data_IF_291180784127
#
_entry.id   IF_291180784127
#
_cell.length_a   1.000
_cell.length_b   1.000
_cell.length_c   1.000
_cell.angle_alpha   90.00
_cell.angle_beta   90.00
_cell.angle_gamma   90.00
#
_symmetry.space_group_name_H-M   'P 1'
#
loop_
_entity.id
_entity.type
_entity.pdbx_description
1 polymer ?
#
# COMPACT_ATOMS: atom_id res chain seq x y z
N UNK A 1 4.80 -33.23 -12.17
CA UNK A 1 4.80 -34.15 -10.69
C UNK A 1 5.53 -33.29 -9.86
N UNK A 2 6.68 -33.74 -9.82
CA UNK A 2 7.75 -33.35 -8.79
C UNK A 2 8.38 -32.02 -8.21
N UNK A 3 8.13 -31.42 -9.45
CA UNK A 3 8.45 -30.31 -9.61
C UNK A 3 7.44 -28.75 -9.11
N UNK A 4 6.57 -29.05 -9.23
CA UNK A 4 5.06 -28.93 -8.76
C UNK A 4 4.94 -29.06 -7.40
N UNK A 5 4.80 -29.87 -7.22
CA UNK A 5 4.79 -30.00 -5.48
C UNK A 5 5.91 -29.23 -5.21
N UNK A 6 7.14 -28.73 -5.06
CA UNK A 6 8.37 -28.22 -4.69
C UNK A 6 7.52 -27.07 -4.58
N UNK A 7 6.97 -26.28 -5.87
CA UNK A 7 6.26 -24.95 -5.74
C UNK A 7 5.70 -24.50 -4.95
N UNK A 8 4.60 -25.63 -4.83
CA UNK A 8 3.60 -24.92 -4.10
C UNK A 8 4.30 -25.19 -2.13
N UNK A 9 4.84 -25.92 -2.34
CA UNK A 9 5.55 -25.84 -0.67
C UNK A 9 6.08 -24.38 -0.85
N UNK A 10 7.03 -24.06 -1.60
CA UNK A 10 7.36 -22.86 -1.32
C UNK A 10 6.74 -21.70 -1.76
N UNK A 11 5.35 -21.67 -2.08
CA UNK A 11 4.41 -21.16 -2.55
C UNK A 11 4.19 -21.09 -0.89
N UNK A 12 3.64 -21.64 -0.31
CA UNK A 12 2.97 -22.33 0.54
C UNK A 12 3.34 -21.16 1.65
N UNK A 13 4.60 -21.99 2.34
CA UNK A 13 5.99 -20.79 3.36
C UNK A 13 6.13 -19.53 2.84
N UNK A 14 6.43 -18.93 1.79
CA UNK A 14 6.32 -17.48 1.47
C UNK A 14 4.43 -16.96 1.72
N UNK A 15 3.71 -17.69 1.75
CA UNK A 15 2.10 -16.96 1.89
C UNK A 15 1.79 -17.08 3.03
N UNK A 16 2.75 -17.81 4.36
CA UNK A 16 2.76 -17.63 5.58
C UNK A 16 3.25 -16.19 5.64
N UNK A 17 4.33 -15.46 5.17
CA UNK A 17 5.05 -14.43 5.63
C UNK A 17 4.00 -12.96 5.11
N UNK A 18 2.44 -13.18 4.39
CA UNK A 18 1.75 -12.46 4.01
C UNK A 18 0.84 -12.11 5.37
N UNK A 19 1.17 -10.13 5.11
CA UNK A 19 0.17 -9.77 6.73
C UNK A 19 -1.00 -10.15 6.29
N UNK A 20 -2.32 -9.98 7.11
CA UNK A 20 -3.71 -10.12 7.29
C UNK A 20 -3.72 -8.57 6.87
N UNK A 21 -5.13 -8.29 6.24
CA UNK A 21 -5.70 -7.27 6.07
C UNK A 21 -7.13 -6.95 5.85
N UNK A 22 -7.26 -6.12 7.50
CA UNK A 22 -8.63 -5.62 7.73
C UNK A 22 -9.14 -4.44 7.23
N UNK A 23 -8.32 -3.64 6.62
CA UNK A 23 -8.79 -2.68 6.24
C UNK A 23 -8.80 -1.10 7.20
N UNK A 24 -7.89 -1.14 8.07
CA UNK A 24 -8.07 -0.03 9.05
C UNK A 24 -6.64 0.89 7.55
N UNK A 25 -6.90 2.00 8.18
CA UNK A 25 -6.18 2.99 7.16
C UNK A 25 -4.83 2.60 6.36
N UNK A 26 -4.03 2.16 7.33
CA UNK A 26 -2.48 1.99 6.71
C UNK A 26 -2.21 0.84 6.19
N UNK A 27 -3.09 -0.21 6.96
CA UNK A 27 -2.82 -1.97 6.35
C UNK A 27 -2.89 -2.09 4.93
N UNK A 28 -4.07 -1.41 4.18
CA UNK A 28 -4.48 -1.84 2.73
C UNK A 28 -3.31 -1.41 1.63
N UNK A 29 -2.69 -0.64 2.12
CA UNK A 29 -1.07 -0.10 1.23
C UNK A 29 0.05 -1.50 1.26
N UNK A 30 0.24 -1.51 2.64
CA UNK A 30 1.36 -2.69 3.42
C UNK A 30 0.93 -3.89 2.29
N UNK A 31 -0.57 -4.43 2.86
CA UNK A 31 -0.95 -5.54 2.08
C UNK A 31 -0.86 -6.08 0.56
N UNK A 32 -1.33 -4.70 -0.44
CA UNK A 32 -1.04 -4.93 -1.42
C UNK A 32 0.41 -5.06 -2.13
N UNK A 33 1.21 -4.33 -1.54
CA UNK A 33 2.28 -3.91 -2.03
C UNK A 33 2.94 -5.93 -1.66
N UNK A 34 2.83 -6.62 -0.25
CA UNK A 34 3.24 -7.82 -0.20
C UNK A 34 2.47 -8.43 -0.86
N UNK A 35 1.61 -8.39 -1.49
CA UNK A 35 0.70 -9.35 -2.33
C UNK A 35 1.19 -9.07 -3.45
N UNK A 36 1.84 -8.05 -4.22
CA UNK A 36 1.76 -7.79 -5.47
C UNK A 36 3.36 -8.49 -5.51
N UNK A 37 4.03 -8.20 -4.79
CA UNK A 37 5.65 -9.26 -4.11
C UNK A 37 5.26 -11.27 -4.37
N UNK A 38 4.68 -11.36 -3.87
CA UNK A 38 4.42 -12.40 -3.43
C UNK A 38 3.53 -13.51 -4.78
N UNK A 39 3.12 -12.33 -5.60
CA UNK A 39 2.17 -13.04 -6.58
C UNK A 39 3.75 -13.16 -7.65
N UNK A 40 3.78 -11.96 -7.62
CA UNK A 40 5.10 -11.73 -8.67
C UNK A 40 6.37 -12.66 -8.78
N UNK A 41 6.93 -13.13 -7.49
CA UNK A 41 7.68 -14.10 -7.67
C UNK A 41 7.28 -15.74 -8.38
N UNK A 42 5.68 -15.53 -8.06
CA UNK A 42 5.24 -16.97 -9.19
C UNK A 42 4.90 -16.68 -10.73
N UNK A 43 5.36 -15.24 -10.75
CA UNK A 43 4.20 -15.08 -12.39
C UNK A 43 4.98 -16.16 -13.23
N UNK A 44 5.67 -16.52 -13.02
CA UNK A 44 6.70 -17.73 -14.32
C UNK A 44 5.98 -19.11 -14.28
N UNK A 45 5.41 -18.97 -13.09
CA UNK A 45 4.67 -20.92 -13.09
C UNK A 45 3.89 -20.91 -13.55
N UNK A 46 3.31 -22.52 -13.52
CA UNK A 46 1.90 -23.19 -14.09
C UNK A 46 1.13 -22.47 -13.19
N UNK A 47 -0.32 -22.61 -14.49
CA UNK A 47 -1.59 -21.79 -13.73
C UNK A 47 -1.97 -22.65 -12.22
N UNK A 48 -1.86 -23.95 -12.33
CA UNK A 48 -1.96 -24.32 -10.83
C UNK A 48 -1.51 -23.79 -9.44
N UNK A 49 0.09 -23.45 -9.33
CA UNK A 49 0.44 -22.64 -8.67
C UNK A 49 0.10 -21.44 -8.60
N UNK A 50 -0.13 -20.51 -9.67
CA UNK A 50 -0.75 -19.53 -9.40
C UNK A 50 -1.75 -19.22 -9.05
N UNK A 51 -3.26 -19.87 -9.33
CA UNK A 51 -4.67 -19.94 -8.76
C UNK A 51 -4.20 -20.54 -7.32
N UNK A 52 -3.00 -21.00 -6.83
CA UNK A 52 -2.81 -21.71 -5.33
C UNK A 52 -2.30 -19.96 -4.86
N UNK A 53 -1.31 -19.56 -5.32
CA UNK A 53 -0.99 -18.29 -4.87
C UNK A 53 -1.75 -16.62 -4.73
N UNK A 54 -2.92 -17.06 -5.61
CA UNK A 54 -4.22 -16.12 -5.50
C UNK A 54 -5.20 -16.46 -4.73
N UNK A 55 -5.31 -17.63 -4.29
CA UNK A 55 -6.03 -18.17 -3.31
C UNK A 55 -5.82 -17.87 -1.81
N UNK A 56 -4.17 -18.16 -1.35
CA UNK A 56 -3.68 -17.50 -0.77
C UNK A 56 -3.92 -15.77 -0.01
N UNK A 57 -3.48 -15.39 -1.41
CA UNK A 57 -3.45 -14.35 -0.92
C UNK A 57 -5.14 -13.33 -0.76
N UNK A 58 -6.25 -14.14 -1.46
CA UNK A 58 -8.23 -13.64 -0.65
C UNK A 58 -7.90 -14.22 0.35
N UNK A 59 -7.33 -15.56 1.48
CA UNK A 59 -7.24 -16.14 2.66
C UNK A 59 -6.57 -14.78 3.62
N UNK A 60 -6.17 -14.02 3.12
CA UNK A 60 -5.24 -13.06 3.84
C UNK A 60 -5.98 -12.31 4.21
N UNK A 61 -7.03 -11.78 3.43
CA UNK A 61 -8.14 -10.69 3.72
C UNK A 61 -9.28 -11.37 5.15
N UNK A 62 -9.30 -10.23 6.28
CA UNK A 62 -10.20 -10.48 7.33
C UNK A 62 -11.45 -9.58 7.25
N UNK A 63 -12.21 -9.96 7.87
CA UNK A 63 -13.09 -9.12 8.74
C UNK A 63 -13.78 -8.23 7.48
N UNK A 64 -14.01 -6.88 7.30
CA UNK A 64 -14.48 -5.83 6.77
C UNK A 64 -14.24 -6.19 5.10
N UNK A 65 -12.51 -6.21 4.70
CA UNK A 65 -12.05 -6.59 3.70
C UNK A 65 -12.62 -7.77 3.05
N UNK A 66 -12.54 -9.12 3.74
CA UNK A 66 -13.25 -10.03 3.70
C UNK A 66 -14.70 -10.43 3.21
N UNK A 67 -15.49 -9.71 4.06
CA UNK A 67 -16.98 -9.20 3.69
C UNK A 67 -17.11 -8.68 2.60
N UNK A 68 -16.67 -7.80 2.10
CA UNK A 68 -16.53 -7.05 0.63
C UNK A 68 -16.46 -7.50 -0.20
N UNK A 69 -15.22 -8.37 -0.65
CA UNK A 69 -14.80 -9.65 -1.45
C UNK A 69 -15.82 -10.45 -1.63
N UNK A 70 -16.32 -11.22 -0.29
CA UNK A 70 -17.35 -12.69 -0.44
C UNK A 70 -18.80 -11.70 -0.82
N UNK A 71 -18.90 -10.47 -0.59
CA UNK A 71 -20.23 -10.19 -1.61
C UNK A 71 -20.26 -9.26 -3.08
N UNK A 72 -18.42 -9.35 -3.52
CA UNK A 72 -18.61 -8.97 -4.91
C UNK A 72 -18.34 -9.83 -5.76
N UNK A 73 -19.51 -10.00 -6.74
CA UNK A 73 -19.25 -10.89 -8.32
C UNK A 73 -18.21 -10.48 -8.63
N UNK A 74 -16.84 -11.40 -8.79
CA UNK A 74 -15.88 -10.76 -9.51
C UNK A 74 -14.41 -10.55 -8.76
N UNK A 75 -13.51 -11.25 -8.00
CA UNK A 75 -12.15 -11.09 -8.30
C UNK A 75 -11.65 -12.62 -8.13
N UNK A 76 -11.87 -13.09 -9.75
CA UNK A 76 -11.13 -14.48 -10.17
C UNK A 76 -9.59 -13.93 -10.28
N UNK A 77 -8.82 -12.62 -9.97
CA UNK A 77 -7.66 -12.19 -10.46
C UNK A 77 -7.52 -11.39 -9.75
N UNK A 78 -5.85 -11.15 -9.32
CA UNK A 78 -5.30 -10.29 -9.02
C UNK A 78 -5.62 -8.97 -8.99
N UNK A 79 -5.83 -8.08 -10.48
CA UNK A 79 -5.84 -7.31 -10.46
C UNK A 79 -7.20 -6.52 -10.51
N UNK A 80 -8.06 -7.32 -10.82
CA UNK A 80 -9.75 -7.03 -10.03
C UNK A 80 -9.90 -7.22 -8.62
N UNK A 81 -9.06 -7.53 -7.93
CA UNK A 81 -9.37 -7.92 -6.53
C UNK A 81 -8.53 -6.92 -5.67
N UNK A 82 -7.36 -6.11 -6.30
CA UNK A 82 -6.59 -4.85 -6.38
C UNK A 82 -7.55 -3.93 -6.53
N UNK A 83 -8.34 -3.87 -7.59
CA UNK A 83 -8.98 -2.75 -7.52
C UNK A 83 -10.06 -2.23 -6.58
N UNK A 84 -10.84 -3.09 -6.65
CA UNK A 84 -12.10 -3.50 -5.53
C UNK A 84 -11.45 -2.83 -4.09
N UNK A 85 -10.52 -3.71 -3.94
CA UNK A 85 -10.20 -3.24 -2.15
C UNK A 85 -9.57 -1.48 -2.59
N UNK A 86 -8.62 -1.12 -3.13
CA UNK A 86 -8.71 0.60 -3.84
C UNK A 86 -9.86 1.35 -3.67
N UNK A 87 -10.62 0.71 -4.27
CA UNK A 87 -11.78 1.48 -4.61
C UNK A 87 -12.51 1.78 -2.92
N UNK A 88 -13.19 0.79 -2.59
CA UNK A 88 -13.65 0.47 -1.41
C UNK A 88 -13.12 1.17 0.01
N UNK A 89 -11.90 1.21 -0.17
CA UNK A 89 -11.33 1.89 1.01
C UNK A 89 -10.08 2.15 0.94
N UNK A 90 -9.63 2.24 -0.45
CA UNK A 90 -8.69 3.05 -0.90
C UNK A 90 -8.38 4.69 -0.61
N UNK A 91 -7.36 5.46 -0.33
CA UNK A 91 -7.38 6.82 -0.22
C UNK A 91 -8.47 7.62 -1.56
N UNK A 92 -9.12 8.14 -0.73
CA UNK A 92 -10.12 8.74 -2.91
C UNK A 92 -9.72 10.37 -2.27
N UNK A 93 -9.18 10.75 -1.72
CA UNK A 93 -8.56 12.34 -1.43
C UNK A 93 -7.47 12.35 -2.99
N UNK A 94 -7.65 13.01 -3.85
CA UNK A 94 -6.75 13.38 -4.80
C UNK A 94 -5.28 13.81 -4.41
N UNK A 95 -4.12 13.20 -4.89
CA UNK A 95 -2.52 13.53 -4.75
C UNK A 95 -2.56 15.14 -4.46
N UNK A 96 -3.47 16.30 -5.41
CA UNK A 96 -2.98 17.22 -5.36
C UNK A 96 -3.26 17.92 -3.89
N UNK A 97 -4.24 17.45 -3.31
CA UNK A 97 -5.15 17.90 -2.60
C UNK A 97 -4.00 17.64 -1.18
N UNK A 98 -3.36 16.23 -1.03
CA UNK A 98 -2.48 15.71 -0.40
C UNK A 98 -1.68 16.46 -0.24
N UNK A 99 -0.93 16.82 -1.33
CA UNK A 99 0.54 17.91 -0.99
C UNK A 99 -0.04 18.96 -0.74
N UNK A 100 -1.04 19.64 -0.84
CA UNK A 100 -1.30 21.26 -0.44
C UNK A 100 -1.22 20.92 1.10
N UNK A 101 -2.37 19.88 1.26
CA UNK A 101 -2.22 19.79 2.79
C UNK A 101 -0.94 19.26 3.46
N UNK A 102 -0.24 18.82 2.81
CA UNK A 102 1.36 18.85 3.48
C UNK A 102 2.37 19.96 3.67
N UNK A 103 2.14 20.90 2.21
CA UNK A 103 2.99 22.12 2.41
C UNK A 103 2.27 23.35 3.04
N UNK A 104 0.73 23.01 3.96
CA UNK A 104 0.60 23.50 4.54
C UNK A 104 0.00 23.17 6.40
N UNK A 105 0.82 22.08 6.48
CA UNK A 105 0.79 21.47 7.92
C UNK A 105 1.69 21.96 8.68
N UNK A 106 1.12 22.34 9.66
CA UNK A 106 1.79 23.91 10.59
C UNK A 106 1.80 22.54 12.28
N UNK A 107 3.12 22.98 12.92
CA UNK A 107 3.02 22.50 14.24
C UNK A 107 1.67 23.24 15.24
N UNK A 108 0.65 23.02 15.80
CA UNK A 108 -0.08 23.80 16.39
C UNK A 108 0.21 23.94 17.94
N UNK A 109 -0.02 25.22 18.20
CA UNK A 109 0.25 25.86 19.54
C UNK A 109 0.26 24.89 20.53
N UNK A 110 1.39 24.42 21.32
CA UNK A 110 0.68 23.13 22.16
C UNK A 110 0.73 21.67 21.97
N UNK A 111 1.16 21.53 20.54
CA UNK A 111 1.59 20.73 20.13
C UNK A 111 2.24 19.65 20.45
N UNK A 112 3.13 18.38 20.72
CA UNK A 112 4.20 17.59 20.74
C UNK A 112 5.14 17.72 19.20
N UNK A 113 6.38 17.67 19.95
CA UNK A 113 7.28 17.53 18.33
C UNK A 113 6.83 16.35 17.67
N UNK A 114 7.38 15.02 18.55
CA UNK A 114 7.04 13.83 18.14
C UNK A 114 5.90 13.82 17.42
N UNK A 115 4.30 14.19 18.19
CA UNK A 115 3.28 14.40 17.45
C UNK A 115 3.02 14.71 16.37
N UNK A 116 3.67 16.00 16.44
CA UNK A 116 3.97 16.66 14.96
C UNK A 116 4.65 15.68 13.72
N UNK A 117 5.77 15.45 13.73
CA UNK A 117 6.68 14.52 13.11
C UNK A 117 5.67 13.07 12.73
N UNK A 118 5.35 12.72 13.36
CA UNK A 118 3.91 11.65 12.95
C UNK A 118 3.37 11.58 11.93
N UNK A 119 2.73 13.20 11.97
CA UNK A 119 1.89 13.75 11.16
C UNK A 119 2.22 13.68 9.79
N UNK A 120 3.44 14.60 9.77
CA UNK A 120 4.42 14.48 8.77
C UNK A 120 4.70 13.40 8.33
N UNK A 121 5.09 12.68 8.74
CA UNK A 121 5.39 10.93 8.25
C UNK A 121 4.52 10.50 7.54
N UNK A 122 2.92 10.37 8.98
CA UNK A 122 2.12 10.21 7.75
C UNK A 122 0.97 10.53 6.65
N UNK A 123 1.55 12.01 6.46
CA UNK A 123 1.17 12.58 5.21
C UNK A 123 1.83 11.99 3.94
N UNK A 124 3.48 12.19 4.33
CA UNK A 124 4.04 11.77 3.78
C UNK A 124 3.79 10.21 2.89
N UNK A 125 3.72 8.81 3.76
CA UNK A 125 3.64 7.84 3.61
C UNK A 125 2.38 7.53 2.45
N UNK A 126 0.80 8.48 2.88
CA UNK A 126 -0.05 8.65 2.28
C UNK A 126 0.09 9.37 0.93
N UNK A 127 0.85 10.49 0.25
CA UNK A 127 1.36 10.52 -1.25
C UNK A 127 1.76 9.72 -1.27
N UNK A 128 3.06 9.28 -1.10
CA UNK A 128 3.38 8.18 -2.18
C UNK A 128 3.04 7.47 -2.14
N UNK A 129 2.01 6.88 -1.26
CA UNK A 129 1.06 5.71 -1.89
C UNK A 129 -0.08 5.81 -3.07
N UNK A 130 -0.46 7.37 -3.10
CA UNK A 130 -1.15 7.98 -3.88
C UNK A 130 -0.31 8.06 -5.18
N UNK A 131 0.59 8.45 -5.05
CA UNK A 131 1.36 8.58 -6.40
C UNK A 131 2.18 6.99 -6.90
N UNK A 132 2.16 6.11 -6.13
CA UNK A 132 2.22 4.68 -6.84
C UNK A 132 1.29 4.35 -7.25
N UNK A 133 0.18 4.47 -6.86
CA UNK A 133 -1.56 3.82 -7.22
C UNK A 133 -1.68 4.82 -8.54
N UNK A 134 -1.33 5.88 -8.87
CA UNK A 134 -1.96 7.11 -9.65
C UNK A 134 -1.23 6.22 -11.22
N UNK A 135 -2.00 6.06 -12.51
CA UNK A 135 -1.66 5.37 -13.80
C UNK A 135 -1.01 6.57 -14.54
N UNK A 136 0.28 7.14 -13.58
CA UNK A 136 1.50 8.08 -14.03
C UNK A 136 2.53 7.22 -14.95
N UNK A 137 3.18 8.10 -15.65
CA UNK A 137 4.85 7.10 -15.85
C UNK A 137 5.32 7.17 -14.97
N UNK A 138 6.55 6.32 -14.71
CA UNK A 138 7.72 6.64 -14.05
C UNK A 138 8.54 7.68 -13.70
N UNK A 139 8.85 8.24 -14.63
CA UNK A 139 9.52 9.90 -14.73
C UNK A 139 8.59 10.67 -13.77
N UNK A 140 7.79 10.72 -13.90
CA UNK A 140 6.55 11.86 -13.50
C UNK A 140 6.40 11.54 -12.26
N UNK A 141 6.61 10.06 -11.83
CA UNK A 141 6.42 9.48 -10.34
C UNK A 141 7.60 10.41 -9.33
N UNK A 142 8.94 10.14 -9.97
CA UNK A 142 9.86 10.31 -9.19
C UNK A 142 10.21 12.04 -9.39
N UNK A 143 9.47 12.26 -10.23
CA UNK A 143 9.55 13.90 -9.78
C UNK A 143 8.56 14.38 -8.74
N UNK A 144 7.37 14.26 -8.54
CA UNK A 144 6.72 14.22 -7.11
C UNK A 144 7.39 13.50 -5.81
N UNK A 145 7.98 12.32 -6.13
CA UNK A 145 8.93 11.79 -4.62
C UNK A 145 9.43 13.02 -4.05
N UNK A 146 10.44 13.46 -5.38
CA UNK A 146 11.40 14.51 -5.25
C UNK A 146 10.65 16.01 -4.45
N UNK A 147 9.43 16.34 -4.87
CA UNK A 147 9.01 17.44 -4.43
C UNK A 147 8.55 17.49 -3.31
N UNK A 148 8.08 16.17 -2.72
CA UNK A 148 7.16 15.67 -1.41
C UNK A 148 8.56 15.81 -0.21
N UNK A 149 9.58 15.42 -1.35
CA UNK A 149 11.35 15.09 -0.22
C UNK A 149 11.52 16.90 0.42
N UNK A 150 11.53 17.53 -0.63
CA UNK A 150 12.20 18.93 -0.80
C UNK A 150 10.87 19.79 0.58
N UNK A 151 9.64 19.56 0.28
CA UNK A 151 8.77 19.79 0.97
C UNK A 151 8.86 19.80 2.62
N UNK A 152 9.06 18.09 3.11
CA UNK A 152 9.15 17.49 4.42
C UNK A 152 10.67 18.23 4.92
N UNK A 153 12.08 18.44 3.74
CA UNK A 153 13.23 19.11 4.64
C UNK A 153 13.12 20.10 5.20
N UNK A 154 11.93 21.38 4.56
CA UNK A 154 11.54 22.11 5.39
C UNK A 154 11.02 22.48 6.91
N UNK A 155 10.45 21.28 7.10
CA UNK A 155 10.15 20.85 8.45
C UNK A 155 11.56 20.60 9.49
N UNK A 156 12.45 19.72 9.25
CA UNK A 156 13.64 19.48 9.67
C UNK A 156 14.47 20.33 9.61
N UNK A 157 14.44 21.72 8.90
CA UNK A 157 15.04 23.22 9.08
C UNK A 157 13.89 23.67 10.44
N UNK A 158 13.31 23.36 10.64
CA UNK A 158 11.68 24.37 10.93
C UNK A 158 12.22 23.78 12.76
N UNK A 159 12.47 22.51 13.15
CA UNK A 159 13.06 21.75 13.94
C UNK A 159 14.48 22.49 14.73
N UNK A 160 15.63 22.50 14.15
CA UNK A 160 16.73 23.13 14.29
C UNK A 160 17.27 24.34 15.22
N UNK A 161 16.15 25.84 14.61
CA UNK A 161 15.60 26.77 14.86
C UNK A 161 15.02 27.17 16.29
N UNK A 162 14.27 26.20 16.48
CA UNK A 162 13.56 26.24 18.00
C UNK A 162 14.16 25.47 18.96
N UNK A 163 15.01 24.94 18.82
CA UNK A 163 16.44 24.37 20.07
C UNK A 163 17.16 25.71 20.24
#
# INVERSE_FOLDING_TARGET
MANERIDLTIAEKFGLLLPTCSVVENELHSFIKSAQQYLFMFTNENELVKNYCFVVVKSKLIDRALAEVSTSDIPDRWDSLKNLLNLKFGDQINLDVLIHQLQFLNEKTHEDLLNFIDKVISMKIRINYRIDADPMPDPQKQLYKLNILKICKKFSYQVHLAS
#
